data_IF_590958101721
#
_entry.id   IF_590958101721
#
_cell.length_a   1.000
_cell.length_b   1.000
_cell.length_c   1.000
_cell.angle_alpha   90.00
_cell.angle_beta   90.00
_cell.angle_gamma   90.00
#
_symmetry.space_group_name_H-M   'P 1'
#
loop_
_entity.id
_entity.type
_entity.pdbx_description
1 polymer ?
#
# COMPACT_ATOMS: atom_id res chain seq x y z
N UNK A 1 -21.10 50.31 -39.28
CA UNK A 1 -20.90 48.83 -40.31
C UNK A 1 -20.10 47.94 -39.21
N UNK A 2 -18.92 47.78 -39.00
CA UNK A 2 -18.00 46.38 -38.59
C UNK A 2 -18.61 46.23 -37.41
N UNK A 3 -19.70 46.86 -36.49
CA UNK A 3 -20.34 45.80 -35.06
C UNK A 3 -21.51 45.30 -35.57
N UNK A 4 -22.60 45.79 -36.92
CA UNK A 4 -23.52 45.55 -37.08
C UNK A 4 -23.20 43.94 -37.87
N UNK A 5 -21.99 44.07 -38.33
CA UNK A 5 -21.71 42.51 -39.40
C UNK A 5 -21.31 41.61 -38.37
N UNK A 6 -20.91 42.09 -37.40
CA UNK A 6 -20.11 40.72 -35.86
C UNK A 6 -21.22 40.73 -35.02
N UNK A 7 -22.71 41.49 -35.05
CA UNK A 7 -23.75 41.10 -34.48
C UNK A 7 -24.51 39.80 -35.77
N UNK A 8 -24.34 40.13 -36.97
CA UNK A 8 -25.29 38.80 -37.27
C UNK A 8 -24.26 37.54 -37.89
N UNK A 9 -22.81 37.87 -37.45
CA UNK A 9 -21.87 36.79 -37.46
C UNK A 9 -21.94 35.86 -36.04
N UNK A 10 -22.31 36.47 -35.17
CA UNK A 10 -22.68 35.70 -34.08
C UNK A 10 -23.87 35.32 -33.70
N UNK A 11 -25.05 35.89 -34.60
CA UNK A 11 -26.06 35.43 -34.63
C UNK A 11 -26.23 34.24 -35.59
N UNK A 12 -25.77 34.00 -36.29
CA UNK A 12 -25.50 32.55 -37.41
C UNK A 12 -24.64 32.10 -37.06
N UNK A 13 -23.81 31.91 -36.29
CA UNK A 13 -23.52 30.47 -35.45
C UNK A 13 -23.82 30.40 -34.67
N UNK A 14 -24.82 31.37 -33.72
CA UNK A 14 -25.84 30.02 -32.89
C UNK A 14 -27.35 30.06 -33.62
N UNK A 15 -27.00 30.19 -34.31
CA UNK A 15 -28.21 29.77 -35.26
C UNK A 15 -27.80 28.10 -35.31
N UNK A 16 -26.11 28.34 -36.16
CA UNK A 16 -25.84 26.83 -36.75
C UNK A 16 -25.04 25.78 -35.49
N UNK A 17 -25.52 26.38 -34.14
CA UNK A 17 -25.72 25.44 -33.05
C UNK A 17 -26.68 24.85 -32.33
N UNK A 18 -27.65 26.01 -32.95
CA UNK A 18 -29.18 25.39 -32.55
C UNK A 18 -29.94 24.38 -33.04
N UNK A 19 -29.10 23.87 -34.34
CA UNK A 19 -29.67 22.72 -35.42
C UNK A 19 -28.85 21.51 -35.49
N UNK A 20 -27.76 21.59 -34.37
CA UNK A 20 -26.79 20.74 -34.00
C UNK A 20 -27.53 19.46 -33.31
N UNK A 21 -28.49 20.00 -32.54
CA UNK A 21 -29.21 18.73 -31.72
C UNK A 21 -30.56 18.52 -32.32
N UNK A 22 -30.37 17.69 -33.52
CA UNK A 22 -31.17 16.81 -33.69
C UNK A 22 -31.31 15.79 -32.99
N UNK A 23 -32.53 15.26 -31.87
CA UNK A 23 -32.35 13.94 -31.47
C UNK A 23 -32.83 13.13 -32.45
N UNK A 24 -31.46 12.27 -32.41
CA UNK A 24 -31.28 11.02 -33.38
C UNK A 24 -33.01 10.28 -32.83
N UNK A 25 -33.71 10.41 -33.91
CA UNK A 25 -34.87 9.71 -33.79
C UNK A 25 -34.48 7.44 -34.07
N UNK A 26 -35.48 7.75 -33.22
CA UNK A 26 -34.24 5.88 -33.04
C UNK A 26 -34.64 5.22 -34.05
N UNK A 27 -33.45 4.75 -34.48
CA UNK A 27 -33.13 4.11 -35.98
C UNK A 27 -34.01 2.82 -35.63
N UNK A 28 -34.84 2.61 -36.22
CA UNK A 28 -35.20 0.80 -36.36
C UNK A 28 -36.92 0.70 -36.24
N UNK A 29 -37.27 -0.60 -36.35
CA UNK A 29 -38.63 -1.23 -36.52
C UNK A 29 -38.64 -0.83 -34.84
N UNK A 30 -40.34 -0.71 -34.93
CA UNK A 30 -40.81 -0.12 -33.38
C UNK A 30 -41.82 -1.33 -33.21
N UNK A 31 -41.90 -2.54 -33.68
CA UNK A 31 -42.55 -3.72 -33.61
C UNK A 31 -41.90 -3.84 -32.03
N UNK A 32 -42.82 -4.41 -30.80
CA UNK A 32 -42.68 -4.63 -29.54
C UNK A 32 -41.65 -6.44 -30.04
N UNK A 33 -40.31 -6.33 -29.40
CA UNK A 33 -39.77 -7.41 -29.63
C UNK A 33 -40.37 -8.66 -28.23
N UNK A 34 -39.96 -10.14 -28.67
CA UNK A 34 -40.31 -10.98 -27.88
C UNK A 34 -38.90 -11.18 -26.70
N UNK A 35 -39.80 -11.62 -25.84
CA UNK A 35 -38.76 -11.73 -24.29
C UNK A 35 -37.85 -12.81 -24.37
N UNK A 36 -36.70 -12.46 -23.64
CA UNK A 36 -36.12 -13.52 -23.33
C UNK A 36 -36.83 -15.15 -22.81
N UNK A 37 -36.14 -16.21 -23.17
CA UNK A 37 -36.70 -17.85 -22.98
C UNK A 37 -35.99 -18.18 -22.15
N UNK A 38 -36.26 -19.27 -21.15
CA UNK A 38 -35.27 -20.55 -20.29
C UNK A 38 -34.87 -19.79 -19.32
N UNK A 39 -35.01 -19.12 -18.93
CA UNK A 39 -34.17 -18.07 -17.69
C UNK A 39 -33.11 -19.34 -16.50
N UNK A 40 -32.42 -19.29 -16.51
CA UNK A 40 -31.25 -20.15 -15.90
C UNK A 40 -30.57 -19.57 -14.98
N UNK A 41 -30.65 -19.30 -13.26
CA UNK A 41 -30.07 -18.55 -12.44
C UNK A 41 -28.76 -19.30 -11.99
N UNK A 42 -27.65 -18.94 -11.66
CA UNK A 42 -26.59 -18.79 -11.21
C UNK A 42 -25.93 -18.19 -9.95
N UNK A 43 -26.28 -18.32 -8.65
CA UNK A 43 -26.44 -17.43 -7.40
C UNK A 43 -24.74 -17.25 -7.10
N UNK A 44 -24.39 -16.49 -6.90
CA UNK A 44 -23.05 -16.03 -6.43
C UNK A 44 -22.92 -15.14 -5.60
N UNK A 45 -21.77 -15.08 -4.95
CA UNK A 45 -21.43 -14.14 -3.77
C UNK A 45 -21.94 -12.88 -3.68
N UNK A 46 -23.25 -12.21 -2.99
CA UNK A 46 -23.33 -10.71 -3.19
C UNK A 46 -23.86 -10.37 -4.74
N UNK A 47 -23.92 -11.50 -5.76
CA UNK A 47 -24.71 -11.76 -7.17
C UNK A 47 -25.55 -12.55 -7.80
N UNK A 48 -25.66 -12.46 -9.08
CA UNK A 48 -26.48 -13.54 -9.92
C UNK A 48 -26.03 -13.40 -10.90
N UNK A 49 -25.48 -14.43 -11.86
CA UNK A 49 -25.51 -14.53 -13.57
C UNK A 49 -26.71 -15.42 -13.72
N UNK A 50 -27.99 -14.77 -14.77
CA UNK A 50 -29.09 -15.50 -15.31
C UNK A 50 -28.50 -15.30 -16.62
N UNK A 51 -28.59 -16.69 -16.72
CA UNK A 51 -28.77 -16.84 -18.67
C UNK A 51 -29.88 -17.41 -18.90
N UNK A 52 -29.82 -17.11 -20.09
CA UNK A 52 -31.78 -17.18 -20.89
C UNK A 52 -30.79 -17.35 -22.37
N UNK A 53 -32.05 -17.71 -23.28
CA UNK A 53 -32.06 -17.66 -24.74
C UNK A 53 -32.77 -16.20 -25.22
N UNK A 54 -31.67 -15.66 -26.30
CA UNK A 54 -32.51 -14.67 -27.14
C UNK A 54 -33.10 -14.90 -27.97
N UNK A 55 -34.73 -13.85 -28.10
CA UNK A 55 -35.16 -14.26 -29.73
C UNK A 55 -34.53 -14.27 -30.55
N UNK A 56 -35.05 -14.41 -31.98
CA UNK A 56 -34.51 -14.27 -33.19
C UNK A 56 -35.01 -12.81 -34.18
N UNK A 57 -34.19 -12.08 -33.37
CA UNK A 57 -34.79 -10.45 -33.73
C UNK A 57 -33.43 -9.32 -34.20
N UNK A 58 -33.55 -9.18 -35.86
CA UNK A 58 -32.29 -9.09 -36.07
C UNK A 58 -32.19 -7.37 -35.85
N UNK A 59 -33.65 -6.90 -34.89
CA UNK A 59 -33.52 -5.38 -34.40
C UNK A 59 -33.14 -5.29 -32.50
N UNK A 60 -32.85 -6.39 -32.41
CA UNK A 60 -32.45 -6.99 -31.25
C UNK A 60 -30.82 -5.89 -30.84
N UNK A 61 -31.05 -5.10 -29.38
CA UNK A 61 -29.95 -4.35 -29.39
C UNK A 61 -29.43 -5.03 -28.04
N UNK A 62 -30.23 -4.98 -26.90
CA UNK A 62 -29.67 -5.41 -25.35
C UNK A 62 -31.06 -6.04 -24.80
N UNK A 63 -30.63 -6.95 -23.89
CA UNK A 63 -31.16 -7.07 -22.84
C UNK A 63 -30.96 -6.71 -21.11
N UNK A 64 -32.13 -5.87 -20.86
CA UNK A 64 -31.68 -5.09 -19.69
C UNK A 64 -32.66 -5.70 -18.21
N UNK A 65 -31.76 -5.98 -17.35
CA UNK A 65 -32.70 -6.75 -16.18
C UNK A 65 -33.14 -5.55 -15.47
N UNK A 66 -33.85 -5.05 -14.74
CA UNK A 66 -34.76 -3.96 -13.70
C UNK A 66 -34.03 -4.84 -12.18
N UNK A 67 -33.81 -4.32 -11.39
CA UNK A 67 -33.88 -5.10 -9.82
C UNK A 67 -34.03 -4.03 -9.39
N UNK A 68 -33.78 -3.96 -7.61
CA UNK A 68 -33.73 -3.34 -6.29
C UNK A 68 -32.66 -3.62 -5.46
N UNK A 69 -31.64 -2.90 -5.45
CA UNK A 69 -30.54 -2.51 -4.25
C UNK A 69 -30.62 -1.48 -3.13
N UNK A 70 -30.49 -2.14 -2.10
CA UNK A 70 -30.67 -0.99 -0.82
C UNK A 70 -31.60 0.30 -0.91
N UNK A 71 -33.01 0.17 -1.75
CA UNK A 71 -34.15 0.49 -1.74
C UNK A 71 -33.89 1.17 -3.00
N UNK A 72 -32.80 1.21 -3.67
CA UNK A 72 -32.76 2.18 -5.03
C UNK A 72 -32.98 1.32 -6.24
N UNK A 73 -33.62 1.48 -7.56
CA UNK A 73 -34.08 0.08 -8.60
C UNK A 73 -32.89 0.97 -9.67
N UNK A 74 -32.39 0.12 -9.93
CA UNK A 74 -31.44 0.16 -11.18
C UNK A 74 -31.56 -1.00 -12.62
N UNK A 75 -31.18 -0.52 -13.42
CA UNK A 75 -30.64 -1.43 -14.63
C UNK A 75 -29.31 -1.95 -14.52
N UNK A 76 -29.33 -3.73 -14.88
CA UNK A 76 -28.15 -3.87 -15.76
C UNK A 76 -28.65 -3.92 -17.07
N UNK A 77 -27.57 -4.08 -17.98
CA UNK A 77 -28.02 -4.61 -19.41
C UNK A 77 -26.80 -5.18 -19.99
N UNK A 78 -27.00 -6.41 -20.79
CA UNK A 78 -26.24 -7.14 -21.45
C UNK A 78 -26.35 -6.89 -22.92
N UNK A 79 -25.24 -6.63 -23.74
CA UNK A 79 -25.92 -6.60 -25.52
C UNK A 79 -26.63 -7.83 -25.68
N UNK A 80 -27.49 -7.85 -27.19
CA UNK A 80 -27.49 -9.21 -27.36
C UNK A 80 -26.54 -9.84 -28.41
N UNK A 81 -25.20 -10.09 -28.13
CA UNK A 81 -24.32 -10.82 -28.25
C UNK A 81 -23.93 -12.10 -27.04
N UNK A 82 -24.53 -11.66 -25.96
CA UNK A 82 -24.31 -12.44 -24.67
C UNK A 82 -25.41 -13.07 -24.63
N UNK A 83 -25.50 -14.00 -24.06
CA UNK A 83 -27.21 -14.77 -23.32
C UNK A 83 -26.93 -14.89 -22.08
N UNK A 84 -26.48 -13.91 -21.41
CA UNK A 84 -26.65 -14.14 -20.04
C UNK A 84 -26.47 -12.42 -19.39
N UNK A 85 -26.87 -12.28 -18.31
CA UNK A 85 -26.38 -11.10 -17.51
C UNK A 85 -26.17 -11.33 -16.57
N UNK A 86 -25.11 -9.94 -15.40
CA UNK A 86 -24.70 -10.48 -14.55
C UNK A 86 -25.53 -9.35 -13.50
N UNK A 87 -26.27 -9.54 -12.37
CA UNK A 87 -27.03 -8.74 -11.76
C UNK A 87 -26.00 -9.07 -9.50
N UNK A 88 -26.21 -7.58 -9.53
CA UNK A 88 -24.83 -7.90 -8.16
C UNK A 88 -24.44 -6.35 -7.36
N UNK A 89 -23.85 -6.77 -6.70
CA UNK A 89 -23.62 -5.35 -5.28
C UNK A 89 -24.89 -6.11 -4.09
N UNK A 90 -25.56 -7.36 -4.29
CA UNK A 90 -26.68 -7.35 -3.06
C UNK A 90 -25.79 -8.02 -1.74
N UNK A 91 -25.91 -7.05 -0.56
CA UNK A 91 -25.08 -7.05 0.56
C UNK A 91 -25.28 -8.41 1.65
N UNK A 92 -26.93 -9.26 0.65
CA UNK A 92 -27.59 -10.17 1.95
C UNK A 92 -27.51 -11.55 0.68
N UNK A 93 -28.44 -12.49 1.38
CA UNK A 93 -28.82 -13.48 0.62
C UNK A 93 -30.26 -13.68 0.77
N UNK A 94 -31.14 -12.30 1.04
CA UNK A 94 -32.34 -12.30 1.00
C UNK A 94 -33.00 -12.11 -0.79
N UNK A 95 -34.26 -12.97 -1.10
CA UNK A 95 -34.93 -13.76 -2.26
C UNK A 95 -35.07 -12.33 -2.78
N UNK A 96 -34.97 -12.47 -4.03
CA UNK A 96 -35.44 -11.12 -4.88
C UNK A 96 -36.03 -11.68 -6.33
N UNK A 97 -36.99 -10.53 -6.83
CA UNK A 97 -37.29 -10.74 -8.28
C UNK A 97 -36.47 -9.47 -9.26
N UNK A 98 -36.00 -10.35 -10.20
CA UNK A 98 -35.61 -9.81 -11.32
C UNK A 98 -36.51 -9.78 -12.57
N UNK A 99 -36.84 -8.44 -13.39
CA UNK A 99 -37.10 -8.27 -14.65
C UNK A 99 -36.46 -7.97 -15.19
N UNK A 100 -36.22 -8.76 -16.56
CA UNK A 100 -35.81 -9.31 -17.76
C UNK A 100 -36.57 -8.97 -19.12
N UNK A 101 -35.95 -8.00 -19.80
CA UNK A 101 -36.50 -7.31 -20.98
C UNK A 101 -35.54 -7.26 -21.84
N UNK A 102 -36.55 -7.59 -23.26
CA UNK A 102 -35.06 -7.48 -24.31
C UNK A 102 -35.58 -6.28 -25.12
N UNK A 103 -34.67 -5.17 -25.68
CA UNK A 103 -34.96 -3.74 -26.12
C UNK A 103 -34.20 -3.58 -27.48
N UNK A 104 -34.85 -3.26 -28.44
CA UNK A 104 -34.41 -3.17 -29.73
C UNK A 104 -33.67 -1.66 -29.98
N UNK A 105 -32.84 -1.52 -31.01
CA UNK A 105 -32.14 -0.31 -31.60
C UNK A 105 -33.16 0.70 -31.61
N UNK A 106 -34.53 0.63 -31.54
CA UNK A 106 -35.30 2.07 -31.84
C UNK A 106 -35.93 1.96 -30.09
N UNK A 107 -35.70 1.48 -29.02
CA UNK A 107 -35.85 1.42 -27.86
C UNK A 107 -37.01 0.69 -27.34
N UNK A 108 -38.04 -0.22 -28.11
CA UNK A 108 -38.77 -0.74 -27.99
C UNK A 108 -38.46 -1.88 -26.94
N UNK A 109 -39.42 -2.03 -26.02
CA UNK A 109 -38.94 -2.89 -24.72
C UNK A 109 -39.96 -4.30 -25.14
N UNK A 110 -39.52 -5.55 -24.54
CA UNK A 110 -40.65 -6.68 -24.46
C UNK A 110 -41.78 -6.40 -23.26
N UNK A 111 -42.47 -7.55 -22.99
CA UNK A 111 -43.28 -8.07 -21.68
C UNK A 111 -41.87 -8.47 -21.48
N UNK A 112 -41.86 -8.07 -19.56
CA UNK A 112 -41.03 -8.89 -18.89
C UNK A 112 -40.97 -10.37 -18.82
N UNK A 113 -39.95 -11.01 -17.84
CA UNK A 113 -40.20 -12.44 -17.65
C UNK A 113 -39.33 -11.86 -16.77
N UNK A 114 -40.09 -12.54 -15.38
CA UNK A 114 -39.44 -12.31 -13.93
C UNK A 114 -39.02 -13.53 -13.75
N UNK A 115 -37.48 -13.71 -13.30
CA UNK A 115 -36.58 -14.69 -12.42
C UNK A 115 -36.54 -14.56 -10.88
N UNK A 116 -36.33 -15.43 -10.19
CA UNK A 116 -36.22 -15.58 -8.64
C UNK A 116 -34.98 -15.35 -8.37
N UNK A 117 -33.84 -14.70 -7.93
CA UNK A 117 -32.90 -14.97 -7.49
C UNK A 117 -32.52 -15.38 -5.86
N UNK A 118 -31.48 -15.23 -5.42
CA UNK A 118 -31.11 -15.78 -4.13
C UNK A 118 -29.09 -15.82 -3.87
N UNK A 119 -28.79 -14.77 -3.53
CA UNK A 119 -27.52 -14.40 -3.83
C UNK A 119 -26.81 -14.93 -2.79
N UNK A 120 -25.64 -15.38 -3.19
CA UNK A 120 -24.67 -16.53 -1.77
C UNK A 120 -24.33 -14.94 -0.84
N UNK A 121 -23.76 -15.63 0.33
CA UNK A 121 -23.11 -14.68 1.24
C UNK A 121 -22.67 -13.89 0.84
N UNK A 122 -22.38 -12.51 0.92
CA UNK A 122 -21.48 -11.60 0.06
C UNK A 122 -19.91 -11.94 0.54
N UNK A 123 -18.99 -11.65 -0.42
CA UNK A 123 -17.39 -11.86 0.38
C UNK A 123 -16.99 -10.90 1.89
N UNK A 124 -17.56 -10.17 2.08
CA UNK A 124 -17.18 -9.10 2.93
C UNK A 124 -17.13 -9.77 4.09
N UNK A 125 -18.19 -10.78 4.50
CA UNK A 125 -18.14 -11.30 5.69
C UNK A 125 -17.27 -12.23 6.28
N UNK A 126 -16.45 -13.03 4.71
CA UNK A 126 -15.94 -13.89 4.70
C UNK A 126 -14.01 -13.38 5.05
N UNK A 127 -14.12 -12.25 4.51
CA UNK A 127 -12.94 -11.14 4.53
C UNK A 127 -13.03 -10.56 6.42
N UNK A 128 -14.07 -10.84 6.61
CA UNK A 128 -13.76 -9.91 8.27
C UNK A 128 -13.38 -11.30 8.91
N UNK A 129 -14.08 -12.35 9.19
CA UNK A 129 -14.01 -13.22 9.77
C UNK A 129 -12.74 -13.76 9.75
N UNK A 130 -12.12 -13.64 8.72
CA UNK A 130 -10.62 -14.13 8.21
C UNK A 130 -9.73 -13.07 8.95
N UNK A 131 -9.91 -11.80 9.66
CA UNK A 131 -8.96 -11.30 10.25
C UNK A 131 -8.02 -11.60 11.65
N UNK A 132 -6.71 -11.46 11.36
CA UNK A 132 -5.46 -11.79 12.06
C UNK A 132 -5.32 -10.54 12.93
N UNK A 133 -5.57 -10.27 14.03
CA UNK A 133 -5.27 -8.91 14.57
C UNK A 133 -3.92 -8.67 15.67
N UNK A 134 -2.48 -8.64 15.20
CA UNK A 134 -1.02 -8.76 16.16
C UNK A 134 -0.99 -7.56 16.62
N UNK A 135 -0.68 -7.21 17.90
CA UNK A 135 0.14 -6.16 18.38
C UNK A 135 1.33 -5.72 17.90
N UNK A 136 1.70 -4.69 17.39
CA UNK A 136 2.57 -4.22 16.83
C UNK A 136 2.88 -2.44 17.25
N UNK A 137 4.81 -2.34 17.50
CA UNK A 137 4.67 -0.89 17.99
C UNK A 137 3.89 0.19 16.92
N UNK A 138 3.59 1.11 18.27
CA UNK A 138 2.76 2.37 17.99
C UNK A 138 1.86 1.56 17.30
N UNK A 139 0.66 0.69 17.03
CA UNK A 139 -0.10 0.48 16.44
C UNK A 139 -0.32 -1.30 16.39
N UNK A 140 -0.82 -2.02 15.06
CA UNK A 140 -1.26 -3.46 15.01
C UNK A 140 -0.71 -3.68 13.67
N UNK A 141 -0.69 -5.08 13.52
CA UNK A 141 -0.68 -5.42 11.83
C UNK A 141 -1.71 -6.43 11.60
N UNK A 142 -2.64 -6.07 10.91
CA UNK A 142 -3.49 -7.07 10.41
C UNK A 142 -3.40 -7.59 9.23
N UNK A 143 -3.80 -9.26 9.19
CA UNK A 143 -3.91 -9.77 7.87
C UNK A 143 -5.06 -10.48 7.72
N UNK A 144 -5.15 -10.47 6.68
CA UNK A 144 -6.85 -10.57 6.33
C UNK A 144 -6.39 -12.02 4.74
N UNK A 145 -7.51 -12.79 4.47
CA UNK A 145 -8.16 -13.46 3.02
C UNK A 145 -9.43 -12.61 2.61
N UNK A 146 -9.05 -12.85 1.18
CA UNK A 146 -10.11 -12.08 0.24
C UNK A 146 -9.93 -13.63 -1.24
N UNK A 147 -10.65 -14.54 -0.51
CA UNK A 147 -10.62 -15.80 -1.62
C UNK A 147 -11.25 -15.03 -3.54
N UNK A 148 -12.43 -14.50 -2.80
CA UNK A 148 -13.24 -14.03 -4.40
C UNK A 148 -12.59 -12.90 -4.98
N UNK A 149 -11.11 -12.28 -4.55
CA UNK A 149 -10.80 -11.35 -4.83
C UNK A 149 -11.34 -9.92 -5.22
N UNK A 150 -12.61 -9.88 -4.50
CA UNK A 150 -13.39 -8.75 -4.68
C UNK A 150 -12.52 -7.71 -3.87
N UNK A 151 -13.08 -6.38 -4.65
CA UNK A 151 -12.67 -4.95 -4.38
C UNK A 151 -13.73 -4.61 -3.13
N UNK A 152 -12.62 -4.37 -2.07
CA UNK A 152 -13.04 -4.13 -0.36
C UNK A 152 -11.98 -3.42 -0.15
N UNK A 153 -12.57 -2.75 1.15
CA UNK A 153 -12.20 -1.74 1.93
C UNK A 153 -12.21 -2.45 3.27
N UNK A 154 -11.05 -2.69 4.15
CA UNK A 154 -11.22 -2.66 5.66
C UNK A 154 -10.94 -1.40 6.39
N UNK A 155 -11.86 -1.17 6.69
CA UNK A 155 -11.70 -0.44 7.66
C UNK A 155 -11.58 -0.37 9.02
N UNK A 156 -10.70 0.16 9.39
CA UNK A 156 -10.18 0.40 10.83
C UNK A 156 -10.75 1.89 11.80
N UNK A 157 -10.98 1.36 13.00
CA UNK A 157 -11.89 2.26 14.01
C UNK A 157 -11.10 2.49 14.85
N UNK A 158 -11.01 2.80 15.74
CA UNK A 158 -10.82 3.14 17.37
C UNK A 158 -11.65 3.91 18.38
N UNK A 159 -12.07 3.40 18.73
CA UNK A 159 -13.01 4.43 20.14
C UNK A 159 -12.12 6.00 21.07
N UNK A 160 -12.80 6.59 20.56
CA UNK A 160 -12.43 7.75 21.21
C UNK A 160 -12.36 7.86 22.84
N UNK A 161 -11.13 7.99 23.28
CA UNK A 161 -10.94 7.94 25.16
C UNK A 161 -10.12 9.43 25.40
N UNK A 162 -10.30 10.47 24.12
CA UNK A 162 -9.16 11.58 24.27
C UNK A 162 -10.65 12.39 24.91
N UNK A 163 -11.75 12.40 25.12
CA UNK A 163 -12.76 13.13 25.19
C UNK A 163 -14.26 12.10 25.85
N UNK A 164 -14.06 12.45 27.06
CA UNK A 164 -15.18 10.91 27.54
C UNK A 164 -16.51 11.48 27.27
N UNK A 165 -16.99 12.65 25.95
CA UNK A 165 -18.25 13.23 25.97
C UNK A 165 -18.88 12.74 24.58
N UNK A 166 -17.67 12.49 23.68
CA UNK A 166 -17.93 11.65 22.58
C UNK A 166 -18.56 10.50 21.96
N UNK A 167 -17.95 9.38 22.91
CA UNK A 167 -18.52 7.83 22.75
C UNK A 167 -18.14 7.56 21.20
N UNK A 168 -17.34 8.09 20.65
CA UNK A 168 -17.57 7.69 19.09
C UNK A 168 -16.54 7.15 18.89
N UNK A 169 -16.39 6.10 17.72
CA UNK A 169 -15.82 5.49 16.92
C UNK A 169 -15.22 6.26 15.92
N UNK A 170 -14.08 6.61 15.48
CA UNK A 170 -12.93 7.72 14.78
C UNK A 170 -12.67 7.20 13.83
N UNK A 171 -12.36 7.13 12.56
CA UNK A 171 -11.56 6.17 11.74
C UNK A 171 -10.19 6.72 11.87
N UNK A 172 -9.70 5.43 11.87
CA UNK A 172 -8.12 5.84 11.76
C UNK A 172 -6.85 5.11 10.44
N UNK A 173 -8.15 4.39 9.67
CA UNK A 173 -7.63 3.52 8.89
C UNK A 173 -8.00 2.79 7.78
N UNK A 174 -8.14 3.21 6.45
CA UNK A 174 -9.26 2.44 5.57
C UNK A 174 -7.88 1.87 4.13
N UNK A 175 -7.57 0.43 4.62
CA UNK A 175 -7.39 -0.05 3.71
C UNK A 175 -7.90 -0.83 3.01
N UNK A 176 -7.74 -0.29 1.46
CA UNK A 176 -8.33 -1.14 0.03
C UNK A 176 -7.15 -2.02 -0.60
N UNK A 177 -8.18 -2.91 -1.28
CA UNK A 177 -7.29 -4.22 -1.88
C UNK A 177 -8.57 -4.90 -2.94
N UNK A 178 -8.10 -5.25 -3.66
CA UNK A 178 -8.84 -7.11 -4.00
C UNK A 178 -7.95 -8.03 -4.06
N UNK A 179 -6.45 -8.00 -3.24
CA UNK A 179 -5.18 -9.46 -3.54
C UNK A 179 -6.22 -10.69 -2.80
N UNK A 180 -6.03 -11.80 -3.10
CA UNK A 180 -7.02 -12.87 -2.50
C UNK A 180 -6.11 -12.80 -1.02
N UNK A 181 -5.03 -12.25 -0.81
CA UNK A 181 -4.67 -12.36 1.49
C UNK A 181 -3.82 -11.65 1.25
N UNK A 182 -2.81 -10.72 2.18
CA UNK A 182 -2.67 -9.53 2.69
C UNK A 182 -2.16 -9.43 3.96
N UNK A 183 -1.26 -8.18 3.89
CA UNK A 183 -1.20 -7.76 5.10
C UNK A 183 -0.96 -6.63 5.61
N UNK A 184 -1.46 -5.31 6.70
CA UNK A 184 -1.34 -4.48 6.31
C UNK A 184 -1.37 -4.08 7.94
N UNK A 185 -0.13 -2.88 8.03
CA UNK A 185 0.10 -1.93 9.78
C UNK A 185 -0.83 -1.03 9.66
N UNK A 186 -1.72 -0.73 10.80
CA UNK A 186 -2.49 0.34 11.36
C UNK A 186 -1.58 1.30 12.61
N UNK A 187 -0.79 2.14 12.27
CA UNK A 187 -0.02 3.05 13.12
C UNK A 187 -0.33 4.01 13.78
N UNK A 188 0.66 4.98 14.62
CA UNK A 188 0.10 6.01 15.37
C UNK A 188 -0.55 5.77 16.35
N UNK A 189 -0.59 4.80 16.97
CA UNK A 189 -1.89 4.52 18.06
C UNK A 189 -0.83 4.34 19.25
N UNK A 190 -1.60 4.98 20.24
CA UNK A 190 -0.92 5.23 21.99
C UNK A 190 -0.61 3.84 22.13
N UNK A 191 0.26 3.25 23.50
CA UNK A 191 0.26 2.43 23.95
C UNK A 191 -0.44 2.00 25.47
N UNK A 192 -1.48 2.07 25.57
CA UNK A 192 -2.54 2.42 25.95
C UNK A 192 -3.70 1.17 25.82
N UNK A 193 -4.11 0.79 26.88
CA UNK A 193 -5.64 -0.13 26.30
C UNK A 193 -6.84 0.79 25.67
N UNK A 194 -6.86 0.28 24.57
CA UNK A 194 -7.75 0.71 23.64
C UNK A 194 -9.26 -0.03 22.81
N UNK A 195 -10.03 0.11 22.28
CA UNK A 195 -10.98 -0.40 21.87
C UNK A 195 -10.77 -0.07 20.26
N UNK A 196 -10.40 -0.93 19.44
CA UNK A 196 -10.56 -0.71 18.08
C UNK A 196 -11.74 -1.75 17.40
N UNK A 197 -12.20 -0.89 16.22
CA UNK A 197 -13.40 -1.61 15.44
C UNK A 197 -12.70 -1.65 13.78
N UNK A 198 -13.18 -2.81 13.48
CA UNK A 198 -12.87 -3.28 12.26
C UNK A 198 -14.42 -3.56 11.59
N UNK A 199 -14.26 -2.90 9.94
CA UNK A 199 -15.45 -3.25 9.16
C UNK A 199 -15.04 -3.51 7.89
N UNK A 200 -15.41 -4.11 6.98
CA UNK A 200 -15.48 -4.74 5.82
C UNK A 200 -16.76 -3.69 4.77
N UNK A 201 -16.13 -3.38 3.80
CA UNK A 201 -17.39 -2.62 2.68
C UNK A 201 -16.80 -2.72 1.22
N UNK A 202 -18.00 -3.08 0.58
CA UNK A 202 -17.63 -3.54 -1.13
C UNK A 202 -17.96 -1.96 -1.93
N UNK A 203 -17.36 -2.35 -3.03
CA UNK A 203 -17.68 -0.65 -4.01
C UNK A 203 -19.52 -0.37 -3.98
N UNK A 204 -20.63 -1.57 -3.56
CA UNK A 204 -21.72 -0.87 -3.26
C UNK A 204 -22.22 -0.25 -1.94
N UNK A 205 -20.77 -0.30 -1.42
CA UNK A 205 -21.65 0.57 -0.03
C UNK A 205 -22.00 -0.80 0.96
N UNK A 206 -21.90 -2.20 0.53
CA UNK A 206 -22.36 -3.09 1.38
C UNK A 206 -21.41 -2.97 2.59
N UNK A 207 -22.17 -3.17 4.19
CA UNK A 207 -20.90 -2.95 5.08
C UNK A 207 -21.05 -4.51 5.90
N UNK A 208 -20.40 -4.72 6.73
CA UNK A 208 -20.29 -6.00 7.53
C UNK A 208 -20.99 -4.97 9.01
N UNK A 209 -21.50 -5.54 9.94
CA UNK A 209 -20.94 -5.49 11.42
C UNK A 209 -19.48 -5.09 11.87
N UNK A 210 -19.61 -4.22 13.15
CA UNK A 210 -17.76 -3.98 13.42
C UNK A 210 -17.23 -5.18 14.54
N UNK A 211 -16.56 -5.93 14.02
CA UNK A 211 -15.57 -6.51 14.93
C UNK A 211 -15.14 -5.77 16.07
N UNK A 212 -14.95 -5.95 17.14
CA UNK A 212 -14.29 -5.24 18.34
C UNK A 212 -13.40 -5.79 18.78
N UNK A 213 -12.29 -5.62 19.01
CA UNK A 213 -10.97 -5.94 19.60
C UNK A 213 -10.39 -4.69 20.69
N UNK A 214 -10.30 -5.42 22.13
CA UNK A 214 -9.49 -4.52 22.88
C UNK A 214 -7.91 -4.91 22.79
N UNK A 215 -7.56 -4.31 22.79
CA UNK A 215 -5.58 -4.29 21.88
C UNK A 215 -4.81 -2.82 22.98
N UNK A 216 -3.34 -3.55 23.68
CA UNK A 216 -2.43 -1.90 23.34
C UNK A 216 -0.98 -2.10 22.58
N UNK A 217 -1.40 -1.42 21.73
CA UNK A 217 0.11 -1.59 21.23
C UNK A 217 0.97 -1.35 22.05
N UNK A 218 2.17 -1.83 21.10
CA UNK A 218 3.71 -1.84 22.36
C UNK A 218 3.91 -0.37 22.08
N UNK A 219 4.70 0.08 22.96
CA UNK A 219 5.35 1.28 22.98
C UNK A 219 6.49 1.95 22.55
N UNK A 220 6.44 2.61 21.64
CA UNK A 220 7.53 3.41 20.08
C UNK A 220 8.40 4.73 20.71
N UNK A 221 9.43 4.63 21.06
CA UNK A 221 9.93 6.05 21.05
C UNK A 221 11.11 5.88 20.32
N UNK A 222 11.58 7.38 19.61
CA UNK A 222 12.96 7.17 19.19
C UNK A 222 14.18 6.77 19.99
N UNK A 223 14.93 6.34 19.86
CA UNK A 223 16.53 6.25 20.84
C UNK A 223 17.28 7.48 21.22
N UNK A 224 17.68 7.76 22.19
CA UNK A 224 18.05 9.19 22.45
C UNK A 224 19.84 8.79 21.44
N UNK A 225 20.28 9.78 20.26
CA UNK A 225 20.95 9.70 19.60
C UNK A 225 22.60 10.34 20.58
N UNK A 226 22.25 10.78 21.58
CA UNK A 226 23.22 11.16 22.68
C UNK A 226 23.95 9.87 22.98
N UNK A 227 22.95 9.05 23.16
CA UNK A 227 23.69 7.56 23.93
C UNK A 227 24.45 6.56 22.84
N UNK A 228 24.47 6.84 21.81
CA UNK A 228 24.53 6.09 20.81
C UNK A 228 25.88 6.26 20.54
N UNK A 229 26.91 5.53 20.44
CA UNK A 229 28.12 5.62 20.14
C UNK A 229 29.10 4.44 19.49
N UNK A 230 30.22 4.75 18.50
CA UNK A 230 30.67 3.81 18.10
C UNK A 230 31.75 2.83 19.12
N UNK A 231 31.80 1.58 18.58
CA UNK A 231 32.41 0.74 19.08
C UNK A 231 33.26 -0.20 18.19
N UNK A 232 34.55 0.26 18.80
CA UNK A 232 35.84 -0.09 17.83
C UNK A 232 36.78 -1.34 18.82
N UNK A 233 37.60 -1.96 18.63
CA UNK A 233 38.32 -2.90 18.95
C UNK A 233 37.75 -3.82 19.66
N UNK A 234 36.82 -4.82 19.13
CA UNK A 234 36.16 -5.66 19.54
C UNK A 234 35.95 -6.81 18.13
N UNK A 235 36.01 -8.04 18.58
CA UNK A 235 35.57 -9.28 18.06
C UNK A 235 34.97 -8.97 16.67
N UNK A 236 35.13 -8.98 15.80
CA UNK A 236 34.30 -8.77 14.32
C UNK A 236 33.88 -10.27 13.35
N UNK A 237 32.59 -10.47 13.83
CA UNK A 237 32.34 -11.85 13.61
C UNK A 237 32.44 -12.09 12.11
N UNK A 238 33.01 -13.22 11.87
CA UNK A 238 33.45 -13.99 9.98
C UNK A 238 32.12 -14.30 9.63
N UNK A 239 31.24 -13.76 9.52
CA UNK A 239 29.76 -13.65 9.13
C UNK A 239 29.97 -13.67 7.38
N UNK A 240 29.30 -14.80 6.15
CA UNK A 240 28.78 -14.32 4.83
C UNK A 240 28.13 -13.44 4.93
N UNK A 241 27.72 -12.49 4.00
CA UNK A 241 29.22 -12.60 3.10
C UNK A 241 30.33 -12.44 3.33
N UNK A 242 31.62 -12.33 2.55
CA UNK A 242 33.33 -11.88 3.25
C UNK A 242 33.71 -11.15 2.47
N UNK A 243 34.76 -10.18 2.41
CA UNK A 243 35.28 -9.41 1.35
C UNK A 243 35.95 -10.17 0.43
N UNK A 244 35.73 -10.18 -1.28
CA UNK A 244 36.34 -11.02 -2.17
C UNK A 244 37.73 -11.04 -1.96
N UNK A 245 38.75 -10.35 -1.28
CA UNK A 245 40.21 -10.10 -1.17
C UNK A 245 40.66 -11.32 -0.18
N UNK A 246 39.63 -12.19 0.97
CA UNK A 246 39.70 -12.84 1.49
C UNK A 246 40.76 -12.60 2.86
N UNK A 247 40.47 -11.18 3.42
CA UNK A 247 41.44 -10.07 4.33
C UNK A 247 40.21 -10.57 5.40
N UNK A 248 38.97 -10.80 5.58
CA UNK A 248 37.91 -11.25 6.42
C UNK A 248 37.40 -9.93 6.62
N UNK A 249 35.58 -9.74 7.56
CA UNK A 249 35.08 -8.70 7.93
C UNK A 249 35.90 -8.09 8.96
N UNK A 250 35.70 -6.63 8.76
CA UNK A 250 36.50 -5.75 9.78
C UNK A 250 35.69 -4.60 9.69
N UNK A 251 35.84 -3.66 11.57
CA UNK A 251 35.69 -2.61 11.29
C UNK A 251 36.56 -1.68 10.75
N UNK A 252 35.81 -0.78 10.11
CA UNK A 252 36.98 -0.14 9.17
C UNK A 252 37.49 1.08 10.16
N UNK A 253 39.37 1.05 9.41
CA UNK A 253 39.91 2.20 10.15
C UNK A 253 39.58 3.71 9.85
N UNK A 254 39.36 4.60 10.51
CA UNK A 254 39.22 6.10 10.58
C UNK A 254 37.88 6.49 9.81
N UNK A 255 38.16 7.65 9.61
CA UNK A 255 36.87 8.56 8.67
C UNK A 255 37.82 9.54 7.75
N UNK A 256 36.57 10.03 7.09
CA UNK A 256 37.31 11.26 6.71
C UNK A 256 37.08 12.35 7.63
N UNK A 257 38.23 13.11 7.57
CA UNK A 257 37.88 13.78 8.99
C UNK A 257 37.09 14.93 9.22
N UNK A 258 36.32 15.47 7.81
CA UNK A 258 35.18 16.51 8.06
C UNK A 258 33.93 15.71 8.08
N UNK A 259 33.51 14.33 8.28
CA UNK A 259 32.88 13.62 8.40
C UNK A 259 33.01 12.40 9.35
N UNK A 260 33.06 12.56 10.92
CA UNK A 260 33.29 12.17 11.48
C UNK A 260 31.92 11.24 12.07
N UNK A 261 32.13 9.76 12.94
CA UNK A 261 31.19 9.29 13.20
C UNK A 261 29.94 9.78 14.33
N UNK A 262 30.13 11.20 14.59
CA UNK A 262 29.25 11.37 15.54
C UNK A 262 28.33 12.34 14.68
N UNK A 263 28.54 12.33 13.49
CA UNK A 263 27.78 13.27 12.72
C UNK A 263 26.79 12.29 12.07
N UNK A 264 26.53 10.65 12.80
CA UNK A 264 25.41 9.94 12.07
C UNK A 264 24.38 10.35 12.94
N UNK A 265 24.35 11.35 14.15
CA UNK A 265 23.07 11.38 15.34
C UNK A 265 23.34 13.01 15.51
N UNK A 266 24.02 13.69 14.77
CA UNK A 266 23.58 15.31 14.51
C UNK A 266 22.18 16.04 14.43
N UNK A 267 21.40 15.34 13.52
CA UNK A 267 19.92 15.96 13.19
C UNK A 267 20.24 16.74 12.35
N UNK A 268 21.91 16.47 11.21
CA UNK A 268 22.30 17.40 10.20
C UNK A 268 21.71 16.67 8.95
N UNK A 269 21.00 16.85 7.94
CA UNK A 269 20.76 16.28 6.78
C UNK A 269 21.74 17.31 5.33
N UNK A 270 22.01 16.32 4.42
CA UNK A 270 22.69 17.04 2.90
C UNK A 270 23.87 16.46 3.02
N UNK A 271 24.93 17.11 2.65
CA UNK A 271 26.19 17.24 2.17
C UNK A 271 27.20 16.66 3.61
N UNK A 272 26.45 16.16 4.65
CA UNK A 272 27.42 15.95 5.38
C UNK A 272 26.60 14.41 6.19
N UNK A 273 27.41 14.23 6.97
CA UNK A 273 27.00 12.75 8.08
C UNK A 273 28.61 12.08 8.12
N UNK A 274 28.58 10.89 8.36
CA UNK A 274 29.69 10.08 8.52
C UNK A 274 30.53 9.10 7.27
N UNK A 275 31.69 9.27 6.92
CA UNK A 275 32.38 8.90 5.67
C UNK A 275 33.14 8.10 6.16
N UNK A 276 33.51 6.52 6.01
CA UNK A 276 34.61 5.74 6.34
C UNK A 276 35.60 6.21 5.33
N UNK A 277 36.79 5.59 5.37
CA UNK A 277 37.86 5.86 4.66
C UNK A 277 37.29 5.51 3.08
N UNK A 278 38.19 5.64 1.92
CA UNK A 278 37.85 5.20 0.76
C UNK A 278 38.49 3.98 0.73
N UNK A 279 37.75 3.26 -0.25
CA UNK A 279 38.62 1.61 -0.73
C UNK A 279 38.97 0.46 0.37
N UNK A 280 37.89 0.36 1.05
CA UNK A 280 37.48 -0.78 1.89
C UNK A 280 37.36 -1.86 1.24
N UNK A 281 38.06 -3.03 1.70
CA UNK A 281 37.90 -4.13 1.19
C UNK A 281 36.07 -4.52 1.78
N UNK A 282 34.83 -4.04 1.16
CA UNK A 282 33.34 -4.75 1.09
C UNK A 282 33.64 -5.95 1.55
N UNK A 283 32.27 -6.41 1.94
CA UNK A 283 31.72 -5.65 3.39
C UNK A 283 32.42 -5.36 4.38
N UNK A 284 31.78 -4.35 5.43
CA UNK A 284 32.79 -3.80 6.44
C UNK A 284 31.48 -3.55 7.50
N UNK A 285 31.83 -3.83 9.35
CA UNK A 285 30.73 -3.87 10.54
C UNK A 285 31.59 -2.94 11.01
N UNK A 286 30.67 -2.35 10.97
CA UNK A 286 30.25 -0.99 11.88
C UNK A 286 29.56 -1.24 13.17
N UNK A 287 30.05 -1.59 14.31
CA UNK A 287 29.26 -1.99 15.34
C UNK A 287 29.27 -0.20 15.91
N UNK A 288 28.16 -0.27 17.07
CA UNK A 288 27.75 0.79 17.79
C UNK A 288 27.13 0.37 19.14
N UNK A 289 27.34 0.80 20.03
CA UNK A 289 26.38 0.72 21.64
C UNK A 289 25.28 1.94 21.19
N UNK A 290 24.14 1.24 21.38
CA UNK A 290 23.06 2.16 21.27
C UNK A 290 22.59 2.92 22.57
N UNK A 291 23.20 2.86 23.79
CA UNK A 291 23.24 3.24 25.13
C UNK A 291 22.47 2.66 25.79
N UNK A 292 21.66 1.87 25.60
CA UNK A 292 20.03 1.43 26.19
C UNK A 292 20.00 -0.27 25.32
N UNK A 293 19.65 -0.87 26.44
CA UNK A 293 18.78 -1.72 25.18
C UNK A 293 17.75 -2.29 25.23
N UNK A 294 17.58 -2.28 23.78
CA UNK A 294 15.92 -2.03 22.87
C UNK A 294 15.37 -2.94 22.52
N UNK A 295 13.97 -3.43 22.17
CA UNK A 295 13.37 -3.67 21.39
C UNK A 295 13.61 -2.51 20.24
N UNK A 296 13.82 -2.83 18.97
CA UNK A 296 13.93 -2.48 18.07
C UNK A 296 12.92 -2.70 17.34
N UNK A 297 11.97 -1.21 16.29
CA UNK A 297 10.93 -1.15 15.64
C UNK A 297 11.29 -1.37 14.49
N UNK A 298 11.83 0.01 13.80
CA UNK A 298 12.15 0.45 12.82
C UNK A 298 13.74 0.83 13.04
N UNK A 299 14.33 1.19 11.89
CA UNK A 299 15.35 2.28 11.64
C UNK A 299 15.29 3.15 10.32
N UNK A 300 15.83 4.20 10.54
CA UNK A 300 15.55 5.03 9.64
C UNK A 300 17.24 6.01 8.87
N UNK A 301 17.27 5.99 7.58
CA UNK A 301 19.30 6.85 7.57
C UNK A 301 18.15 7.77 6.33
N UNK A 302 19.33 8.75 6.16
CA UNK A 302 19.30 9.29 5.52
C UNK A 302 20.55 9.36 4.03
N UNK A 303 20.68 9.65 3.07
CA UNK A 303 21.75 9.64 2.21
C UNK A 303 22.54 10.83 1.97
N UNK A 304 23.81 10.95 2.24
CA UNK A 304 24.41 11.92 1.47
C UNK A 304 24.08 12.67 0.33
N UNK A 305 23.39 13.93 0.58
CA UNK A 305 22.57 14.48 -0.43
C UNK A 305 23.36 15.61 -0.90
N UNK A 306 24.03 16.59 -2.01
CA UNK A 306 24.23 17.92 -2.38
C UNK A 306 23.18 18.70 -2.83
N UNK A 307 22.71 19.40 -2.55
CA UNK A 307 21.75 20.42 -2.56
C UNK A 307 20.39 20.31 -3.37
N UNK A 308 19.86 21.37 -4.25
CA UNK A 308 18.47 20.85 -4.71
C UNK A 308 18.74 19.66 -6.08
N UNK A 309 19.56 19.55 -6.27
CA UNK A 309 19.49 18.71 -6.92
C UNK A 309 19.52 16.81 -6.81
N UNK A 310 20.30 16.62 -5.44
CA UNK A 310 20.31 15.18 -4.73
C UNK A 310 21.52 14.97 -5.80
N UNK A 311 22.60 15.92 -5.66
CA UNK A 311 23.84 15.39 -6.41
C UNK A 311 24.66 13.91 -6.17
N UNK A 312 24.20 13.56 -5.01
CA UNK A 312 24.89 12.33 -4.68
C UNK A 312 23.82 11.13 -4.69
N UNK A 313 22.76 11.19 -4.56
CA UNK A 313 21.74 10.53 -3.97
C UNK A 313 21.81 9.08 -4.81
N UNK A 314 20.98 7.50 -4.52
CA UNK A 314 21.50 6.78 -5.13
C UNK A 314 22.71 6.96 -6.39
N UNK A 315 24.11 7.60 -5.19
CA UNK A 315 25.44 7.44 -5.72
C UNK A 315 26.92 7.44 -4.96
N UNK A 316 28.14 7.33 -5.21
CA UNK A 316 28.72 7.44 -4.52
C UNK A 316 28.71 6.03 -3.28
N UNK A 317 29.26 6.71 -1.92
CA UNK A 317 29.19 5.89 -1.00
C UNK A 317 28.18 5.72 -0.48
N UNK A 318 26.58 6.06 -0.81
CA UNK A 318 25.26 5.98 -0.21
C UNK A 318 25.28 4.29 -0.03
N UNK A 319 24.66 4.08 0.76
CA UNK A 319 24.35 2.23 0.68
C UNK A 319 23.58 1.89 -0.01
N UNK A 320 23.71 0.56 -1.07
CA UNK A 320 22.83 -0.04 -1.44
C UNK A 320 22.81 -1.28 -1.02
N UNK A 321 23.68 -2.28 -0.27
CA UNK A 321 22.95 -3.25 0.30
C UNK A 321 23.49 -2.79 1.82
N UNK A 322 22.99 -3.86 2.60
CA UNK A 322 23.47 -4.01 4.31
C UNK A 322 22.43 -4.83 5.24
N UNK A 323 23.00 -5.36 5.97
CA UNK A 323 22.63 -6.29 6.94
C UNK A 323 22.81 -5.11 8.31
N UNK A 324 21.78 -5.11 9.20
CA UNK A 324 21.68 -4.65 10.91
C UNK A 324 22.02 -6.17 12.00
N UNK A 325 22.94 -6.55 12.65
CA UNK A 325 23.32 -7.13 13.40
C UNK A 325 23.17 -6.72 14.92
N UNK A 326 22.17 -7.31 16.18
CA UNK A 326 22.24 -6.88 17.16
C UNK A 326 23.09 -8.68 18.25
N UNK A 327 23.55 -7.82 19.12
CA UNK A 327 23.86 -8.70 20.19
C UNK A 327 23.67 -7.77 21.94
N UNK A 328 23.78 -8.94 22.69
CA UNK A 328 23.59 -7.76 23.77
C UNK A 328 25.44 -8.28 24.62
N UNK A 329 25.88 -9.21 24.13
CA UNK A 329 27.56 -9.04 24.38
C UNK A 329 28.63 -9.30 23.32
N UNK A 330 28.57 -8.03 23.15
CA UNK A 330 29.84 -7.37 21.89
C UNK A 330 31.34 -8.33 21.93
N UNK A 331 31.57 -9.06 23.07
CA UNK A 331 32.66 -9.47 23.07
C UNK A 331 32.78 -11.10 22.28
N UNK A 332 31.63 -11.55 22.34
CA UNK A 332 31.44 -12.84 21.78
C UNK A 332 30.77 -13.06 20.19
N UNK A 333 31.88 -13.32 19.48
CA UNK A 333 31.27 -13.29 17.83
C UNK A 333 29.84 -13.94 17.21
N UNK A 334 29.92 -15.28 18.08
CA UNK A 334 28.96 -16.01 17.99
C UNK A 334 27.45 -15.48 18.24
N UNK A 335 27.62 -14.56 19.38
CA UNK A 335 26.04 -14.08 19.87
C UNK A 335 25.23 -13.20 19.01
N UNK A 336 25.72 -12.68 17.50
CA UNK A 336 25.46 -11.53 16.81
C UNK A 336 23.83 -12.03 16.08
N UNK A 337 23.68 -11.69 16.14
CA UNK A 337 22.32 -12.36 15.25
C UNK A 337 21.79 -10.96 13.74
N UNK A 338 21.06 -11.72 13.12
CA UNK A 338 20.77 -10.88 11.57
C UNK A 338 19.59 -10.22 11.89
N UNK A 339 19.23 -8.60 12.54
CA UNK A 339 17.99 -7.94 12.08
C UNK A 339 17.06 -7.86 11.30
N UNK A 340 17.94 -7.21 9.97
CA UNK A 340 17.30 -6.83 8.88
C UNK A 340 18.48 -7.51 7.89
N UNK A 341 17.91 -7.28 6.28
CA UNK A 341 18.86 -7.30 5.37
C UNK A 341 18.06 -6.49 4.55
N UNK A 342 18.76 -5.44 3.70
CA UNK A 342 18.09 -4.69 2.75
C UNK A 342 18.66 -4.55 1.34
N UNK A 343 18.23 -4.07 0.57
CA UNK A 343 18.87 -3.91 -0.73
C UNK A 343 17.90 -2.25 -1.19
N UNK A 344 18.73 -1.54 -1.26
CA UNK A 344 17.87 -0.08 -1.69
C UNK A 344 17.49 0.08 -3.20
N UNK A 345 16.16 -0.16 -3.35
CA UNK A 345 15.57 -0.04 -4.60
C UNK A 345 14.97 1.65 -4.86
N UNK A 346 15.55 2.18 -5.93
CA UNK A 346 15.26 3.99 -6.57
C UNK A 346 14.37 3.80 -6.77
N UNK A 347 13.37 4.34 -6.50
CA UNK A 347 12.03 4.40 -6.58
C UNK A 347 11.61 4.64 -8.36
N UNK A 348 12.75 5.46 -8.81
CA UNK A 348 12.12 5.80 -10.30
C UNK A 348 12.53 4.21 -11.41
N UNK A 349 14.03 3.66 -10.86
CA UNK A 349 14.06 2.72 -11.12
C UNK A 349 15.11 3.09 -12.96
N UNK A 350 15.07 4.25 -12.68
CA UNK A 350 16.06 5.00 -13.82
C UNK A 350 17.90 4.41 -13.33
N UNK A 351 18.74 4.14 -14.23
CA UNK A 351 20.01 3.83 -14.20
C UNK A 351 20.48 4.73 -13.07
N UNK A 352 21.77 4.69 -12.39
CA UNK A 352 22.90 5.12 -11.68
C UNK A 352 23.40 6.58 -12.28
N UNK A 353 23.30 7.88 -11.55
CA UNK A 353 23.54 8.93 -12.33
C UNK A 353 22.78 9.62 -12.91
N UNK A 354 21.49 8.92 -12.92
CA UNK A 354 20.09 10.00 -13.55
C UNK A 354 19.01 9.65 -12.30
N UNK A 355 18.66 10.78 -11.96
CA UNK A 355 17.81 11.25 -11.03
C UNK A 355 16.52 12.08 -11.14
N UNK A 356 15.12 10.87 -11.17
CA UNK A 356 13.79 11.96 -11.09
C UNK A 356 13.61 12.65 -9.79
N UNK A 357 12.30 13.36 -9.65
CA UNK A 357 11.82 14.10 -9.02
C UNK A 357 11.24 13.43 -7.42
N UNK A 358 10.89 11.63 -8.27
CA UNK A 358 10.73 10.65 -7.07
C UNK A 358 11.68 10.37 -6.49
N UNK A 359 12.60 9.64 -6.53
CA UNK A 359 13.91 9.83 -6.16
C UNK A 359 14.39 10.78 -5.31
N UNK A 360 14.41 11.99 -5.45
CA UNK A 360 14.41 13.46 -4.95
C UNK A 360 13.87 13.41 -3.82
N UNK A 361 12.59 13.03 -4.16
CA UNK A 361 11.51 13.28 -3.09
C UNK A 361 11.59 12.01 -1.88
N UNK A 362 12.18 10.55 -2.23
CA UNK A 362 12.43 9.63 -1.30
C UNK A 362 13.48 9.83 -0.57
N UNK A 363 15.00 10.21 -0.92
CA UNK A 363 15.88 10.51 -0.82
C UNK A 363 15.97 11.79 0.49
N UNK A 364 14.83 12.78 0.48
CA UNK A 364 14.93 13.88 1.14
C UNK A 364 13.87 13.54 2.19
N UNK A 365 12.82 12.45 2.00
CA UNK A 365 12.26 12.25 3.21
C UNK A 365 13.22 10.98 3.85
N UNK A 366 14.16 10.87 3.80
CA UNK A 366 14.98 9.65 4.11
C UNK A 366 14.34 8.09 4.02
N UNK A 367 14.94 7.03 4.15
CA UNK A 367 14.72 5.86 4.01
C UNK A 367 14.46 4.32 4.85
N UNK A 368 13.48 4.48 5.42
CA UNK A 368 12.67 3.87 6.96
C UNK A 368 12.29 2.10 6.48
N UNK A 369 13.07 1.39 7.45
CA UNK A 369 12.77 0.43 7.31
C UNK A 369 12.42 -0.50 8.97
N UNK A 370 11.24 -1.48 8.59
CA UNK A 370 10.77 -2.28 9.74
C UNK A 370 11.93 -3.42 10.52
N UNK A 371 11.96 -3.51 11.71
CA UNK A 371 12.28 -5.18 12.23
C UNK A 371 11.20 -6.08 12.26
N UNK A 372 11.98 -7.09 12.05
CA UNK A 372 11.07 -7.95 12.61
C UNK A 372 10.55 -7.81 13.97
N UNK A 373 8.45 -8.15 14.04
CA UNK A 373 8.54 -8.52 15.21
C UNK A 373 9.25 -8.97 16.65
N UNK A 374 9.51 -10.11 16.33
CA UNK A 374 10.12 -11.40 16.60
C UNK A 374 11.32 -11.03 17.10
N UNK A 375 12.26 -10.01 16.92
CA UNK A 375 13.24 -9.86 17.11
C UNK A 375 13.29 -9.47 18.12
N UNK A 376 14.86 -9.93 18.79
CA UNK A 376 14.89 -9.43 20.59
C UNK A 376 15.68 -8.69 20.70
N UNK A 377 15.54 -7.99 22.21
CA UNK A 377 15.96 -7.06 22.69
C UNK A 377 17.60 -6.95 22.29
N UNK A 378 17.98 -5.94 22.11
CA UNK A 378 19.13 -5.47 21.87
C UNK A 378 20.39 -4.37 22.40
N UNK A 379 21.31 -4.68 22.87
CA UNK A 379 22.59 -3.59 23.32
C UNK A 379 22.82 -2.71 22.49
N UNK A 380 23.75 -3.45 21.83
CA UNK A 380 24.70 -3.62 20.67
C UNK A 380 24.28 -3.56 18.96
N UNK A 381 24.26 -2.87 18.66
CA UNK A 381 24.04 -3.22 17.06
C UNK A 381 25.23 -2.83 15.96
N UNK A 382 25.28 -3.46 14.62
CA UNK A 382 26.59 -3.31 13.88
C UNK A 382 25.69 -3.40 12.38
N UNK A 383 25.86 -2.09 11.75
CA UNK A 383 25.84 -1.81 10.45
C UNK A 383 26.50 -2.64 9.64
N UNK A 384 26.26 -3.76 9.04
CA UNK A 384 27.17 -4.60 8.07
C UNK A 384 26.78 -3.91 6.80
N UNK A 385 27.66 -2.76 6.47
CA UNK A 385 28.06 -2.62 4.85
C UNK A 385 28.33 -3.25 4.22
N UNK A 386 27.43 -3.91 2.85
CA UNK A 386 27.55 -4.95 1.75
C UNK A 386 28.15 -4.32 0.63
N UNK A 387 27.59 -3.22 0.47
CA UNK A 387 28.07 -2.38 -1.17
C UNK A 387 27.33 -1.10 -0.80
N UNK A 388 27.56 0.04 -1.98
CA UNK A 388 27.51 1.02 -1.95
C UNK A 388 26.90 1.25 -3.31
N UNK A 389 26.23 2.86 -4.16
CA UNK A 389 25.43 2.67 -5.28
C UNK A 389 26.82 3.10 -6.41
N UNK A 390 27.69 3.72 -6.00
CA UNK A 390 28.99 3.73 -6.62
C UNK A 390 29.80 2.68 -7.37
N UNK A 391 29.79 1.59 -6.25
CA UNK A 391 30.64 0.36 -6.38
C UNK A 391 29.21 -0.96 -6.18
N UNK A 392 28.32 -1.27 -6.69
CA UNK A 392 27.57 -1.94 -6.44
C UNK A 392 28.07 -3.71 -6.43
N UNK A 393 27.96 -4.41 -5.96
CA UNK A 393 28.88 -5.98 -6.08
C UNK A 393 30.37 -5.54 -6.02
N UNK A 394 30.76 -4.75 -5.70
CA UNK A 394 31.99 -3.99 -6.04
C UNK A 394 32.60 -4.73 -4.69
N UNK A 395 34.70 -5.40 -5.02
CA UNK A 395 35.01 -5.84 -4.04
C UNK A 395 35.86 -4.83 -3.24
N UNK A 396 35.56 -3.34 -3.50
CA UNK A 396 36.28 -2.34 -2.99
C UNK A 396 35.15 -0.82 -2.96
N UNK A 397 35.25 -0.68 -1.64
CA UNK A 397 34.13 0.19 -1.43
C UNK A 397 34.20 1.13 -0.01
N UNK A 398 33.47 2.34 -0.09
CA UNK A 398 33.18 2.81 1.27
C UNK A 398 31.57 3.14 1.64
N UNK A 399 31.49 3.78 2.99
CA UNK A 399 30.28 3.68 3.06
C UNK A 399 30.46 5.89 3.74
N UNK A 400 29.03 6.25 3.57
CA UNK A 400 28.53 7.36 4.14
C UNK A 400 27.07 7.80 3.91
N UNK A 401 26.66 8.12 5.25
CA UNK A 401 25.20 8.39 6.05
C UNK A 401 25.22 9.74 6.49
N UNK A 402 24.01 10.27 6.10
CA UNK A 402 23.65 11.60 6.54
C UNK A 402 23.44 11.76 8.27
N UNK A 403 22.61 10.74 8.24
CA UNK A 403 21.99 10.65 9.44
C UNK A 403 21.55 9.11 9.58
N UNK A 404 21.17 8.91 10.97
CA UNK A 404 20.96 7.94 11.09
C UNK A 404 20.15 7.42 12.54
N UNK A 405 19.13 7.54 12.37
CA UNK A 405 18.03 7.13 13.62
C UNK A 405 17.31 5.68 13.97
N UNK A 406 16.98 5.43 15.22
CA UNK A 406 16.67 4.06 15.50
C UNK A 406 15.22 4.46 16.34
N UNK A 407 13.99 3.46 16.23
CA UNK A 407 12.60 2.98 17.20
C UNK A 407 13.26 2.02 18.07
N UNK A 408 12.06 1.82 19.05
CA UNK A 408 11.56 0.68 19.75
C UNK A 408 11.27 1.04 21.01
N UNK A 409 11.35 0.00 21.94
CA UNK A 409 10.88 0.28 23.44
C UNK A 409 12.26 -0.56 24.19
N UNK A 410 12.56 0.53 25.13
CA UNK A 410 13.77 0.21 26.04
C UNK A 410 13.07 -0.67 26.79
N UNK A 411 13.98 -1.45 27.34
CA UNK A 411 13.47 -2.78 27.93
C UNK A 411 14.49 -2.33 29.41
#
# INVERSE_FOLDING_TARGET
>A
MKTLEKFLSSFLLLALFAMACSKDDPIGDKTKPQPVTDPVVTNLPGAAIIQYTLPDDPNLLYVRAEYERNGEKLDAKASFYYNYILVEGFGDTQQREIKLYTVTRAGVSSSPVSVTIEPKRPAIYDVLESLKIDVAFGGMITQFTNLAAENVVIGVLRWSTEDDRLHEWVTVDNFYTALPSGKFAVRRQKAVPTKFGYFIRDRWNNRTDTLEVELTPWYEEQLDKKKIARVTGKPVPQIPPLPESGIGLKDPVGNLGSWPFANLFDDTYGNTGYHTNERNDIPIWVAMDLGVTAKLSRYKFWQRNSGDNCGFCYSHGNPHEWQIWGTNDINDVNSWIMLDHQIMVKPSGLPVGLISNEDKAAADAGHEYDFALDSPPVRYIAFKHIDNWGAIEGAKGFMHIAELEFWGQIK
#
